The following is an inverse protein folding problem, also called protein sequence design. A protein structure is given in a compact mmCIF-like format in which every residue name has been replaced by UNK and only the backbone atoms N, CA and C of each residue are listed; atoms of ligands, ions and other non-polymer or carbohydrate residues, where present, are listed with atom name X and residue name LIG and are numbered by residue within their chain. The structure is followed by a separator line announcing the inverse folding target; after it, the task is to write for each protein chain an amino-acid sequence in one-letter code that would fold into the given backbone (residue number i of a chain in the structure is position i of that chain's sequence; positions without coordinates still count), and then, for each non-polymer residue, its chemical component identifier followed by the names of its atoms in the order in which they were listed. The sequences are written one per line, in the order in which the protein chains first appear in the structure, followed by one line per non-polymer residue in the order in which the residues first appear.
data_IF_920242983542
#
_entry.id   IF_920242983542
#
_cell.length_a   1.000
_cell.length_b   1.000
_cell.length_c   1.000
_cell.angle_alpha   90.00
_cell.angle_beta   90.00
_cell.angle_gamma   90.00
#
_symmetry.space_group_name_H-M   'P 1'
#
loop_
_entity.id
_entity.type
_entity.pdbx_description
1 polymer ?
#
# COMPACT_ATOMS: atom_id res chain seq x y z
N UNK A 1 6.41 -9.24 32.25
CA UNK A 1 7.68 -9.27 32.51
C UNK A 1 8.36 -9.24 31.04
N UNK A 2 7.76 -10.63 30.37
CA UNK A 2 8.22 -10.91 28.97
C UNK A 2 7.81 -9.74 27.89
N UNK A 3 6.92 -9.15 28.19
CA UNK A 3 6.67 -8.05 26.91
C UNK A 3 7.32 -6.49 26.62
N UNK A 4 8.05 -6.23 27.62
CA UNK A 4 8.98 -5.30 27.94
C UNK A 4 10.41 -5.32 27.31
N UNK A 5 10.51 -6.23 27.29
CA UNK A 5 11.95 -6.84 27.03
C UNK A 5 11.77 -6.69 25.29
N UNK A 6 10.91 -7.26 24.84
CA UNK A 6 10.73 -6.88 23.50
C UNK A 6 10.63 -5.80 22.80
N UNK A 7 9.78 -4.87 23.31
CA UNK A 7 10.21 -3.47 22.89
C UNK A 7 11.21 -2.85 23.18
N UNK A 8 12.38 -3.17 23.95
CA UNK A 8 13.53 -2.52 23.96
C UNK A 8 14.70 -3.10 23.19
N UNK A 9 14.45 -4.29 22.32
CA UNK A 9 15.15 -4.31 21.30
C UNK A 9 14.82 -3.67 19.47
N UNK A 10 13.77 -2.98 19.94
CA UNK A 10 13.25 -2.62 18.58
C UNK A 10 13.20 -0.71 18.74
N UNK A 11 13.65 -0.44 19.32
CA UNK A 11 14.22 1.47 18.88
C UNK A 11 15.16 1.27 18.06
N UNK A 12 14.59 1.12 16.62
CA UNK A 12 15.95 0.97 15.54
C UNK A 12 16.04 2.62 15.60
N UNK A 13 16.62 2.73 16.06
CA UNK A 13 17.04 4.27 15.48
C UNK A 13 16.98 4.52 13.80
N UNK A 14 15.44 5.34 13.58
CA UNK A 14 15.24 5.88 12.83
C UNK A 14 15.40 6.85 11.95
N UNK A 15 16.16 8.10 12.68
CA UNK A 15 16.44 9.49 12.53
C UNK A 15 17.99 9.23 11.36
N UNK A 16 18.78 8.52 11.19
CA UNK A 16 19.35 8.70 10.54
C UNK A 16 18.70 8.12 9.19
N UNK A 17 18.12 7.40 8.76
CA UNK A 17 16.92 7.03 8.03
C UNK A 17 16.01 8.11 7.09
N UNK A 18 15.78 9.18 8.56
CA UNK A 18 14.86 9.97 8.26
C UNK A 18 15.54 11.24 7.22
N UNK A 19 16.99 11.79 8.18
CA UNK A 19 17.96 12.70 7.40
C UNK A 19 18.03 12.51 6.52
N UNK A 20 18.12 11.47 5.60
CA UNK A 20 18.72 10.90 4.44
C UNK A 20 18.21 11.12 3.83
N UNK A 21 16.78 10.82 3.84
CA UNK A 21 15.09 11.07 3.01
C UNK A 21 14.96 12.29 2.79
N UNK A 22 15.42 13.43 4.03
CA UNK A 22 15.47 15.10 4.39
C UNK A 22 16.48 15.65 3.46
N UNK A 23 17.33 14.81 2.97
CA UNK A 23 18.75 15.44 2.44
C UNK A 23 18.46 15.49 0.68
N UNK A 24 18.02 14.38 0.47
CA UNK A 24 17.84 13.44 -0.62
C UNK A 24 16.76 13.15 -1.27
N UNK A 25 15.48 13.74 -1.82
CA UNK A 25 14.15 13.28 -1.95
C UNK A 25 14.30 12.51 -3.32
N UNK A 26 15.83 12.12 -3.84
CA UNK A 26 16.15 11.09 -4.75
C UNK A 26 15.69 9.95 -3.63
N UNK A 27 16.26 9.72 -2.64
CA UNK A 27 16.79 8.34 -2.23
C UNK A 27 15.13 7.80 -2.04
N UNK A 28 14.23 8.61 -1.52
CA UNK A 28 12.94 8.02 -1.56
C UNK A 28 11.94 7.87 -2.63
N UNK A 29 12.13 8.54 -3.73
CA UNK A 29 11.41 8.10 -5.26
C UNK A 29 12.23 6.96 -5.46
N UNK A 30 13.63 6.45 -5.34
CA UNK A 30 14.17 5.51 -5.76
C UNK A 30 13.84 4.26 -5.03
N UNK A 31 13.61 4.65 -3.41
CA UNK A 31 12.82 3.33 -2.42
C UNK A 31 11.29 2.98 -3.39
N UNK A 32 10.69 3.87 -3.74
CA UNK A 32 9.16 3.66 -4.18
C UNK A 32 9.33 2.69 -5.39
N UNK A 33 10.33 3.42 -6.29
CA UNK A 33 10.48 2.53 -7.28
C UNK A 33 11.06 1.35 -7.46
N UNK A 34 12.04 0.67 -6.53
CA UNK A 34 12.25 -0.40 -6.15
C UNK A 34 11.50 -1.33 -5.67
N UNK A 35 10.50 -0.42 -4.32
CA UNK A 35 9.18 -1.23 -3.80
C UNK A 35 8.31 -2.10 -5.07
N UNK A 36 8.23 -1.15 -5.93
CA UNK A 36 7.15 -0.97 -6.91
C UNK A 36 7.82 -1.81 -7.86
N UNK A 37 8.69 -2.08 -7.98
CA UNK A 37 9.79 -3.10 -9.07
C UNK A 37 9.27 -4.35 -8.35
N UNK A 38 9.59 -4.78 -6.69
CA UNK A 38 9.67 -6.06 -6.23
C UNK A 38 8.44 -6.64 -5.92
N UNK A 39 7.28 -5.38 -6.02
CA UNK A 39 5.40 -5.73 -6.07
C UNK A 39 5.28 -6.13 -7.71
N UNK A 40 6.06 -5.91 -8.79
CA UNK A 40 6.16 -6.53 -10.26
C UNK A 40 6.35 -7.88 -10.63
N UNK A 41 7.84 -7.92 -9.81
CA UNK A 41 8.33 -9.14 -10.03
C UNK A 41 8.21 -10.09 -9.08
N UNK A 42 7.71 -10.15 -7.81
CA UNK A 42 7.95 -10.91 -6.67
C UNK A 42 5.84 -10.94 -6.49
N UNK A 43 5.07 -11.88 -6.92
CA UNK A 43 3.41 -11.82 -6.38
C UNK A 43 3.76 -12.27 -4.77
N UNK A 44 4.69 -13.00 -4.35
CA UNK A 44 4.16 -13.26 -3.01
C UNK A 44 4.44 -12.25 -2.43
N UNK A 45 5.61 -11.35 -2.48
CA UNK A 45 5.95 -10.09 -1.79
C UNK A 45 5.31 -9.25 -1.99
N UNK A 46 4.09 -9.13 -3.19
CA UNK A 46 2.86 -8.24 -3.41
C UNK A 46 2.16 -8.45 -1.98
N UNK A 47 2.05 -9.75 -1.89
CA UNK A 47 0.74 -10.06 -0.30
C UNK A 47 0.84 -9.58 0.49
N UNK A 48 2.34 -10.11 1.07
CA UNK A 48 2.70 -9.34 2.28
C UNK A 48 2.59 -7.82 2.68
N UNK A 49 3.17 -7.40 1.18
CA UNK A 49 2.83 -5.35 1.00
C UNK A 49 1.50 -5.30 1.42
N UNK A 50 0.48 -5.99 0.69
CA UNK A 50 -1.01 -5.64 0.62
C UNK A 50 -1.46 -5.69 2.29
N UNK A 51 -0.80 -6.74 2.95
CA UNK A 51 -1.64 -7.17 4.83
C UNK A 51 -1.06 -5.77 5.29
N UNK A 52 0.56 -6.06 4.75
CA UNK A 52 1.01 -4.62 5.46
C UNK A 52 0.26 -3.27 5.67
N UNK A 53 -0.34 -3.04 4.50
CA UNK A 53 -1.01 -1.44 4.19
C UNK A 53 -2.24 -1.96 4.69
N UNK A 54 -2.90 -2.78 4.31
CA UNK A 54 -3.99 -3.23 5.56
C UNK A 54 -4.18 -2.82 6.63
N UNK A 55 -3.32 -4.16 7.19
CA UNK A 55 -3.09 -3.82 8.95
C UNK A 55 -2.79 -2.11 9.64
N UNK A 56 -1.97 -2.13 8.89
CA UNK A 56 -0.86 -0.64 9.39
C UNK A 56 -1.02 0.71 8.98
N UNK A 57 -1.79 0.90 7.65
CA UNK A 57 -2.08 1.96 6.85
C UNK A 57 -3.70 2.25 6.36
N UNK A 58 -4.41 2.41 6.83
CA UNK A 58 -5.53 2.29 6.76
C UNK A 58 -6.20 3.09 5.94
N UNK A 59 -5.66 4.42 6.04
CA UNK A 59 -6.11 5.31 4.95
C UNK A 59 -5.94 5.25 3.55
N UNK A 60 -4.59 4.93 3.55
CA UNK A 60 -3.78 4.53 2.37
C UNK A 60 -4.63 3.11 1.58
N UNK A 61 -4.63 1.99 2.81
CA UNK A 61 -5.57 0.93 2.00
C UNK A 61 -7.29 1.46 1.56
N UNK A 62 -8.22 2.21 2.03
CA UNK A 62 -9.24 3.07 1.62
C UNK A 62 -9.13 3.39 0.53
N UNK A 63 -7.87 4.22 0.47
CA UNK A 63 -7.95 4.85 -0.83
C UNK A 63 -7.63 4.02 -2.22
N UNK A 64 -6.95 3.15 -1.96
CA UNK A 64 -6.26 2.34 -2.91
C UNK A 64 -7.67 1.32 -2.93
N UNK A 65 -8.76 1.07 -2.20
CA UNK A 65 -9.75 0.29 -2.12
C UNK A 65 -10.75 1.27 -3.22
N UNK A 66 -11.08 2.41 -2.79
CA UNK A 66 -11.57 3.13 -3.63
C UNK A 66 -11.29 3.13 -5.47
N UNK A 67 -10.13 3.09 -5.24
CA UNK A 67 -9.56 3.44 -6.76
C UNK A 67 -9.76 1.63 -7.38
N UNK A 68 -9.82 0.69 -6.97
CA UNK A 68 -10.08 -0.72 -7.12
C UNK A 68 -11.33 -1.35 -7.25
N UNK A 69 -12.51 -0.14 -6.83
CA UNK A 69 -13.68 -0.78 -6.85
C UNK A 69 -13.69 -0.90 -8.66
N UNK A 70 -14.14 -1.94 -9.19
CA UNK A 70 -14.54 -1.88 -10.62
C UNK A 70 -15.79 -0.44 -10.63
N UNK A 71 -15.76 0.21 -11.68
CA UNK A 71 -16.90 0.67 -12.18
C UNK A 71 -18.12 0.55 -11.57
N UNK A 72 -18.78 1.03 -10.86
CA UNK A 72 -20.06 0.46 -10.26
C UNK A 72 -21.01 0.37 -11.97
N UNK A 73 -20.63 -0.22 -12.48
CA UNK A 73 -21.74 -0.71 -13.88
C UNK A 73 -22.75 0.46 -14.11
N UNK A 74 -22.41 2.01 -14.94
CA UNK A 74 -23.33 2.74 -14.88
C UNK A 74 -24.65 2.18 -15.91
N UNK A 75 -25.25 1.25 -15.33
CA UNK A 75 -26.29 0.26 -15.79
C UNK A 75 -26.95 1.29 -16.75
N UNK A 76 -26.91 1.44 -18.27
CA UNK A 76 -27.43 2.07 -18.77
C UNK A 76 -26.99 1.36 -19.84
N UNK A 77 -27.37 -0.19 -20.18
CA UNK A 77 -27.78 -0.86 -21.38
C UNK A 77 -29.18 -0.72 -21.27
N UNK A 78 -30.08 0.24 -22.57
CA UNK A 78 -31.05 0.31 -22.54
C UNK A 78 -31.54 -1.19 -23.20
N UNK A 79 -32.50 -2.19 -21.97
CA UNK A 79 -33.40 -3.47 -22.00
C UNK A 79 -33.76 -3.42 -23.70
N UNK A 80 -33.45 -3.77 -24.86
CA UNK A 80 -33.54 -3.64 -26.24
C UNK A 80 -35.24 -4.70 -26.64
N UNK A 81 -35.69 -4.57 -25.20
CA UNK A 81 -37.51 -6.15 -25.73
C UNK A 81 -38.42 -5.29 -24.33
N UNK A 82 -39.25 -4.98 -25.39
CA UNK A 82 -40.18 -3.69 -24.63
C UNK A 82 -41.02 -3.25 -25.51
N UNK A 83 -42.10 -4.39 -26.44
CA UNK A 83 -43.04 -4.17 -26.88
C UNK A 83 -43.80 -2.62 -27.93
N UNK A 84 -44.32 -2.77 -28.75
CA UNK A 84 -45.52 -3.10 -29.27
C UNK A 84 -45.34 -4.15 -30.87
#
# INVERSE_FOLDING_TARGET
MKTEELKKQKSTDLEPFYQAMEDDSKLLEEAFEILLEMVNSEPKSTKKLALLIKEDFHDLHKEIAELCQPDQDKGNTPSCCGGH
#
